data_IF_288850722537
#
_entry.id   IF_288850722537
#
_cell.length_a   1.000
_cell.length_b   1.000
_cell.length_c   1.000
_cell.angle_alpha   90.00
_cell.angle_beta   90.00
_cell.angle_gamma   90.00
#
_symmetry.space_group_name_H-M   'P 1'
#
loop_
_entity.id
_entity.type
_entity.pdbx_description
1 polymer ?
#
# COMPACT_ATOMS: atom_id res chain seq x y z
N UNK A 1 54.90 -80.00 17.91
CA UNK A 1 54.64 -78.43 18.83
C UNK A 1 53.24 -78.14 18.94
N UNK A 2 52.36 -78.22 19.66
CA UNK A 2 51.11 -78.05 20.07
C UNK A 2 51.04 -76.63 19.88
N UNK A 3 49.95 -75.31 20.08
CA UNK A 3 49.15 -75.53 20.51
C UNK A 3 47.65 -74.62 19.57
N UNK A 4 46.48 -75.06 19.25
CA UNK A 4 45.53 -74.35 18.91
C UNK A 4 44.94 -73.07 19.72
N UNK A 5 44.43 -72.13 19.62
CA UNK A 5 43.34 -71.25 20.35
C UNK A 5 42.58 -70.51 18.60
N UNK A 6 41.43 -71.00 18.94
CA UNK A 6 39.83 -70.41 17.57
C UNK A 6 39.39 -69.61 19.23
N UNK A 7 38.60 -68.47 17.79
CA UNK A 7 37.32 -67.47 18.14
C UNK A 7 37.80 -66.26 18.36
N UNK A 8 36.57 -64.99 17.68
CA UNK A 8 35.61 -64.99 17.32
C UNK A 8 35.04 -63.92 16.10
N UNK A 9 34.14 -63.78 15.17
CA UNK A 9 32.82 -62.95 15.49
C UNK A 9 33.35 -61.50 15.68
N UNK A 10 32.78 -60.81 14.28
CA UNK A 10 31.57 -61.05 13.74
C UNK A 10 31.22 -59.66 12.31
N UNK A 11 30.63 -60.25 11.75
CA UNK A 11 30.38 -59.61 10.28
C UNK A 11 28.63 -59.47 11.23
N UNK A 12 28.56 -58.29 10.76
CA UNK A 12 27.36 -57.12 10.86
C UNK A 12 27.50 -56.69 9.64
N UNK A 13 26.58 -57.46 8.66
CA UNK A 13 25.41 -56.75 8.01
C UNK A 13 24.25 -56.47 8.00
N UNK A 14 24.11 -54.93 8.10
CA UNK A 14 22.56 -54.47 8.39
C UNK A 14 22.56 -54.20 6.78
N UNK A 15 22.00 -54.42 5.86
CA UNK A 15 20.45 -54.78 5.44
C UNK A 15 19.85 -53.55 5.10
N UNK A 16 19.81 -53.41 4.11
CA UNK A 16 19.22 -51.73 3.33
C UNK A 16 17.83 -51.54 3.89
N UNK A 17 17.50 -50.30 4.17
CA UNK A 17 16.33 -49.60 3.97
C UNK A 17 16.33 -48.67 3.13
N UNK A 18 16.08 -48.89 1.71
CA UNK A 18 15.41 -47.75 1.17
C UNK A 18 15.60 -46.52 1.17
N UNK A 19 16.62 -45.50 1.64
CA UNK A 19 16.03 -43.98 0.98
C UNK A 19 15.85 -44.13 -0.10
N UNK A 20 14.33 -44.04 0.05
CA UNK A 20 13.18 -43.12 -0.83
C UNK A 20 13.56 -42.02 -0.95
N UNK A 21 14.64 -41.56 -1.63
CA UNK A 21 14.74 -39.79 -2.20
C UNK A 21 13.11 -39.43 -2.21
N UNK A 22 12.64 -38.80 -1.54
CA UNK A 22 11.49 -38.20 -1.22
C UNK A 22 11.49 -37.09 -2.23
N UNK A 23 11.31 -37.34 -3.61
CA UNK A 23 11.32 -36.10 -4.59
C UNK A 23 9.81 -35.78 -4.31
N UNK A 24 9.91 -34.68 -3.83
CA UNK A 24 8.63 -33.58 -3.37
C UNK A 24 8.72 -33.31 -5.03
N UNK A 25 8.21 -33.91 -5.90
CA UNK A 25 7.64 -33.00 -6.59
C UNK A 25 6.14 -32.37 -6.55
N UNK A 26 6.72 -31.18 -5.98
CA UNK A 26 5.65 -29.87 -5.93
C UNK A 26 5.89 -28.91 -7.16
N UNK A 27 5.21 -29.67 -8.70
CA UNK A 27 4.58 -28.78 -9.57
C UNK A 27 3.36 -29.19 -9.61
N UNK A 28 2.82 -29.00 -8.62
CA UNK A 28 1.09 -28.37 -8.89
C UNK A 28 1.06 -27.00 -8.84
N UNK A 29 1.25 -26.47 -10.25
CA UNK A 29 0.95 -25.25 -10.46
C UNK A 29 -0.76 -24.62 -9.30
N UNK A 30 -0.31 -24.00 -8.64
CA UNK A 30 -1.84 -23.54 -7.97
C UNK A 30 -2.51 -22.84 -9.13
N UNK A 31 -3.84 -23.49 -8.91
CA UNK A 31 -4.53 -23.10 -9.74
C UNK A 31 -5.02 -21.41 -9.71
N UNK A 32 -4.54 -20.55 -10.19
CA UNK A 32 -4.99 -19.14 -10.02
C UNK A 32 -6.17 -18.93 -10.20
N UNK A 33 -7.16 -18.75 -8.74
CA UNK A 33 -7.99 -18.43 -8.12
C UNK A 33 -8.73 -16.75 -7.83
N UNK A 34 -9.25 -16.38 -8.38
CA UNK A 34 -10.16 -15.13 -8.14
C UNK A 34 -10.59 -14.78 -6.39
N UNK A 35 -9.90 -13.67 -5.84
CA UNK A 35 -9.73 -13.91 -4.42
C UNK A 35 -11.09 -12.49 -4.26
N UNK A 36 -10.86 -11.74 -4.58
CA UNK A 36 -11.44 -9.94 -4.60
C UNK A 36 -11.78 -9.78 -6.59
N UNK A 37 -13.05 -9.37 -6.48
CA UNK A 37 -13.74 -8.59 -8.40
C UNK A 37 -14.71 -7.89 -7.80
N UNK A 38 -14.54 -6.54 -8.31
CA UNK A 38 -15.59 -5.99 -8.55
C UNK A 38 -15.02 -5.12 -9.82
N UNK A 39 -16.78 -4.57 -10.39
CA UNK A 39 -16.67 -3.75 -11.55
C UNK A 39 -17.59 -2.60 -11.90
N UNK A 40 -17.35 -1.78 -12.13
CA UNK A 40 -17.93 -0.52 -12.42
C UNK A 40 -17.76 0.00 -14.41
N UNK A 41 -18.74 0.87 -14.63
CA UNK A 41 -18.85 1.15 -15.82
C UNK A 41 -18.58 2.91 -16.14
N UNK A 42 -17.30 2.53 -16.67
CA UNK A 42 -16.92 3.82 -17.20
C UNK A 42 -16.61 4.10 -18.59
N UNK A 43 -17.26 5.30 -19.28
CA UNK A 43 -17.21 5.62 -20.73
C UNK A 43 -17.87 4.67 -21.43
N UNK A 44 -18.93 4.12 -20.78
CA UNK A 44 -19.47 2.83 -21.46
C UNK A 44 -19.65 1.73 -21.85
N UNK A 45 -18.07 1.57 -21.30
CA UNK A 45 -17.68 -0.09 -20.71
C UNK A 45 -17.27 -0.39 -19.67
N UNK A 46 -17.70 -1.69 -19.56
CA UNK A 46 -17.93 -2.34 -18.31
C UNK A 46 -16.40 -3.00 -17.96
N UNK A 47 -15.50 -2.64 -17.14
CA UNK A 47 -14.14 -2.85 -16.54
C UNK A 47 -14.50 -3.94 -15.57
N UNK A 48 -13.99 -4.66 -15.24
CA UNK A 48 -13.29 -5.88 -13.76
C UNK A 48 -12.39 -5.48 -13.47
N UNK A 49 -12.20 -5.18 -11.82
CA UNK A 49 -11.24 -5.63 -11.30
C UNK A 49 -10.93 -6.45 -10.35
N UNK A 50 -10.05 -7.13 -10.53
CA UNK A 50 -9.58 -8.93 -10.02
C UNK A 50 -8.34 -9.39 -9.65
N UNK A 51 -8.11 -9.08 -8.34
CA UNK A 51 -7.37 -9.48 -7.33
C UNK A 51 -7.52 -10.98 -7.06
N UNK A 52 -6.22 -11.39 -7.95
CA UNK A 52 -5.97 -12.82 -7.60
C UNK A 52 -5.00 -13.76 -6.70
N UNK A 53 -4.90 -14.91 -6.66
CA UNK A 53 -3.87 -15.94 -5.74
C UNK A 53 -2.29 -16.00 -5.89
N UNK A 54 -2.44 -15.22 -7.49
CA UNK A 54 -1.16 -15.15 -7.93
C UNK A 54 -0.30 -14.14 -8.05
N UNK A 55 -1.31 -13.28 -6.57
CA UNK A 55 -0.25 -11.94 -6.13
C UNK A 55 -1.03 -10.56 -7.03
N UNK A 56 -1.62 -11.25 -8.30
CA UNK A 56 -2.09 -9.91 -8.85
C UNK A 56 -3.45 -9.40 -9.00
N UNK A 57 -3.30 -8.12 -9.61
CA UNK A 57 -4.56 -7.43 -10.06
C UNK A 57 -4.65 -7.08 -11.15
N UNK A 58 -5.73 -8.01 -11.86
CA UNK A 58 -5.78 -7.33 -13.56
C UNK A 58 -7.19 -6.62 -13.30
N UNK A 59 -7.19 -5.96 -14.40
CA UNK A 59 -8.35 -4.84 -15.08
C UNK A 59 -8.48 -5.06 -16.54
N UNK A 60 -9.86 -5.64 -16.55
CA UNK A 60 -9.93 -6.34 -17.50
C UNK A 60 -11.29 -5.91 -18.12
N UNK A 61 -11.48 -5.26 -19.56
CA UNK A 61 -12.97 -4.62 -20.36
C UNK A 61 -13.70 -5.90 -20.64
N UNK A 62 -15.14 -5.25 -20.76
CA UNK A 62 -15.78 -5.80 -21.31
C UNK A 62 -15.93 -6.73 -22.72
N UNK A 63 -14.37 -6.34 -23.50
CA UNK A 63 -14.34 -7.78 -24.38
C UNK A 63 -13.41 -8.69 -23.67
N UNK A 64 -12.89 -8.92 -22.67
CA UNK A 64 -12.02 -9.33 -22.00
C UNK A 64 -10.44 -9.27 -22.41
N UNK A 65 -10.21 -8.47 -22.78
CA UNK A 65 -8.72 -7.79 -22.58
C UNK A 65 -8.51 -7.55 -21.69
N UNK A 66 -6.87 -7.23 -21.02
CA UNK A 66 -6.25 -7.14 -20.29
C UNK A 66 -5.64 -5.92 -20.18
N UNK A 67 -6.45 -4.74 -19.70
CA UNK A 67 -6.13 -2.95 -20.26
C UNK A 67 -4.75 -3.12 -18.92
N UNK A 68 -4.54 -3.43 -17.67
CA UNK A 68 -3.85 -3.14 -16.42
C UNK A 68 -3.48 -4.37 -16.18
N UNK A 69 -2.31 -4.83 -15.49
CA UNK A 69 -1.71 -5.79 -14.70
C UNK A 69 -0.77 -4.71 -13.53
N UNK A 70 -0.85 -5.07 -12.22
CA UNK A 70 -0.55 -4.83 -11.19
C UNK A 70 -0.45 -5.73 -10.18
N UNK A 71 1.18 -6.54 -10.36
CA UNK A 71 1.87 -7.08 -9.38
C UNK A 71 2.18 -6.98 -7.72
N UNK A 72 1.49 -7.32 -6.83
CA UNK A 72 1.30 -6.90 -5.47
C UNK A 72 1.72 -8.33 -4.57
N UNK A 73 2.86 -8.47 -4.79
CA UNK A 73 3.93 -9.18 -4.27
C UNK A 73 3.78 -9.46 -2.93
N UNK A 74 3.04 -10.85 -2.20
CA UNK A 74 3.25 -10.82 -0.50
C UNK A 74 1.85 -10.07 -0.42
N UNK A 75 0.93 -9.28 -0.26
CA UNK A 75 0.38 -8.35 -0.48
C UNK A 75 -1.24 -8.94 -1.00
N UNK A 76 -2.18 -9.38 0.22
CA UNK A 76 -4.05 -9.22 -0.10
C UNK A 76 -4.45 -8.27 0.21
N UNK A 77 -5.62 -7.18 -0.78
CA UNK A 77 -5.97 -6.61 -0.69
C UNK A 77 -7.18 -7.02 0.78
N UNK A 78 -7.63 -6.16 1.63
CA UNK A 78 -8.54 -5.44 2.47
C UNK A 78 -9.61 -5.06 1.95
N UNK A 79 -9.54 -4.47 1.09
CA UNK A 79 -10.25 -2.96 0.27
C UNK A 79 -10.13 -3.34 -1.54
N UNK A 80 -11.27 -3.40 -2.26
CA UNK A 80 -10.61 -2.87 -3.72
C UNK A 80 -12.04 -2.87 -4.50
N UNK A 81 -12.20 -1.11 -4.47
CA UNK A 81 -13.24 -0.32 -5.44
C UNK A 81 -12.87 -0.04 -6.51
N UNK A 82 -14.23 0.73 -7.17
CA UNK A 82 -14.15 1.31 -7.99
C UNK A 82 -14.57 2.92 -7.27
N UNK A 83 -14.05 4.10 -7.38
CA UNK A 83 -13.99 4.97 -6.94
C UNK A 83 -13.69 6.45 -7.47
N UNK A 84 -14.41 7.97 -7.75
CA UNK A 84 -13.92 8.90 -8.44
C UNK A 84 -13.34 9.41 -7.31
N UNK A 85 -11.75 9.25 -7.61
CA UNK A 85 -10.56 10.03 -6.41
C UNK A 85 -10.03 11.28 -6.49
N UNK A 86 -9.85 11.18 -7.65
CA UNK A 86 -9.53 12.73 -8.08
C UNK A 86 -10.67 13.63 -8.63
N UNK A 87 -11.90 13.35 -8.67
CA UNK A 87 -12.95 14.00 -8.36
C UNK A 87 -12.94 14.61 -10.31
N UNK A 88 -12.41 14.02 -11.12
CA UNK A 88 -12.74 14.07 -12.88
C UNK A 88 -14.10 13.79 -13.29
N UNK A 89 -14.70 13.16 -12.75
CA UNK A 89 -16.20 12.56 -12.90
C UNK A 89 -15.72 11.25 -13.79
N UNK A 90 -14.78 10.69 -13.56
CA UNK A 90 -14.25 9.02 -14.25
C UNK A 90 -13.91 8.77 -12.94
N UNK A 91 -14.53 6.96 -13.09
CA UNK A 91 -13.96 6.35 -11.43
C UNK A 91 -12.40 5.82 -11.71
N UNK A 92 -11.48 5.47 -10.91
CA UNK A 92 -10.28 5.26 -10.74
C UNK A 92 -10.96 3.84 -9.73
N UNK A 93 -9.26 3.22 -10.21
CA UNK A 93 -9.56 1.79 -8.60
C UNK A 93 -9.03 2.49 -7.59
N UNK A 94 -9.26 2.32 -6.53
CA UNK A 94 -8.77 1.84 -5.16
C UNK A 94 -8.74 0.78 -4.28
N UNK A 95 -7.21 0.21 -3.27
CA UNK A 95 -6.93 -0.64 -2.28
C UNK A 95 -6.41 -0.85 -1.51
N UNK A 96 -6.37 -1.53 -0.57
CA UNK A 96 -5.51 -0.78 0.33
C UNK A 96 -5.40 -2.77 1.23
N UNK A 97 -4.24 -2.47 1.88
CA UNK A 97 -4.13 -3.55 2.91
C UNK A 97 -3.30 -3.63 3.83
N UNK A 98 -3.71 -4.28 5.16
CA UNK A 98 -3.29 -3.79 6.36
C UNK A 98 -1.94 -4.91 6.62
N UNK A 99 -1.10 -4.39 7.04
CA UNK A 99 0.10 -4.92 7.97
C UNK A 99 0.72 -4.30 9.03
N UNK A 100 1.44 -4.13 9.33
CA UNK A 100 2.01 -3.37 10.68
C UNK A 100 1.53 -1.81 10.61
N UNK A 101 1.14 -1.34 9.16
CA UNK A 101 0.82 -0.16 9.14
C UNK A 101 -0.51 -0.19 7.66
N UNK A 102 -0.93 0.71 7.58
CA UNK A 102 -1.86 0.28 6.51
C UNK A 102 -1.64 1.35 5.47
N UNK A 103 -1.48 0.66 4.16
CA UNK A 103 -1.39 0.93 2.70
C UNK A 103 -2.16 1.09 2.24
N UNK A 104 -2.19 1.68 1.39
CA UNK A 104 -3.27 1.61 -0.31
C UNK A 104 -2.23 1.70 -1.49
N UNK A 105 -3.34 1.46 -2.88
CA UNK A 105 -2.63 1.72 -4.17
C UNK A 105 -3.55 2.53 -4.55
N UNK A 106 -3.67 3.44 -5.21
CA UNK A 106 -4.99 3.94 -6.25
C UNK A 106 -3.78 4.36 -7.78
N UNK A 107 -4.77 3.75 -9.00
CA UNK A 107 -4.94 3.46 -10.16
C UNK A 107 -5.92 4.51 -10.74
N UNK A 108 -5.29 6.11 -11.60
CA UNK A 108 -6.33 7.16 -11.99
C UNK A 108 -6.17 6.33 -13.49
N UNK A 109 -7.84 6.69 -13.79
CA UNK A 109 -7.95 6.20 -15.23
C UNK A 109 -7.54 7.35 -16.05
N UNK A 110 -6.87 7.08 -17.02
CA UNK A 110 -6.59 7.51 -18.29
C UNK A 110 -7.78 7.70 -19.36
N UNK A 111 -8.54 8.86 -19.79
CA UNK A 111 -9.09 9.02 -20.51
C UNK A 111 -8.76 8.68 -22.02
N UNK A 112 -7.81 8.75 -22.18
CA UNK A 112 -7.14 9.09 -23.43
C UNK A 112 -6.62 7.36 -24.16
N UNK A 113 -6.22 7.01 -23.44
CA UNK A 113 -5.61 5.78 -23.35
C UNK A 113 -6.45 4.70 -23.16
N UNK A 114 -7.63 5.17 -22.45
CA UNK A 114 -8.69 4.11 -21.55
C UNK A 114 -7.95 2.75 -20.91
N UNK A 115 -6.70 3.36 -20.07
CA UNK A 115 -5.87 2.79 -18.93
C UNK A 115 -6.07 3.22 -17.65
N UNK A 116 -5.52 2.13 -16.86
CA UNK A 116 -5.24 2.69 -15.36
C UNK A 116 -4.13 2.79 -14.79
N UNK A 117 -3.44 3.90 -14.78
CA UNK A 117 -2.32 4.20 -13.97
C UNK A 117 -1.77 4.68 -12.80
N UNK A 118 -1.10 3.68 -12.01
CA UNK A 118 -0.71 4.03 -10.52
C UNK A 118 0.11 5.55 -10.36
N UNK A 119 -0.08 5.82 -9.58
CA UNK A 119 0.47 7.22 -8.67
C UNK A 119 2.00 6.58 -8.05
N UNK A 120 2.53 6.98 -8.69
CA UNK A 120 4.12 6.87 -8.31
C UNK A 120 3.54 7.05 -6.58
N UNK A 121 4.65 6.19 -6.06
CA UNK A 121 5.01 6.12 -4.55
C UNK A 121 3.80 6.23 -3.65
N UNK A 122 2.93 6.04 -4.08
CA UNK A 122 1.44 6.16 -3.42
C UNK A 122 1.31 5.11 -2.28
N UNK A 123 1.78 3.86 -2.63
CA UNK A 123 2.28 2.86 -1.90
C UNK A 123 2.76 2.62 -0.81
N UNK A 124 3.25 3.72 0.11
CA UNK A 124 3.96 3.93 1.25
C UNK A 124 2.78 4.65 2.26
N UNK A 125 3.37 4.12 3.58
CA UNK A 125 2.40 4.48 4.71
C UNK A 125 1.68 6.17 4.95
N UNK A 126 3.13 6.78 4.93
CA UNK A 126 2.27 8.31 4.85
C UNK A 126 1.79 8.75 3.46
N UNK A 127 1.35 8.40 2.82
CA UNK A 127 0.20 8.54 1.35
C UNK A 127 -1.30 8.04 1.65
N UNK A 128 -0.88 7.00 2.88
CA UNK A 128 -2.17 5.76 3.33
C UNK A 128 -3.41 7.17 3.40
N UNK A 129 -4.45 6.41 3.13
CA UNK A 129 -6.12 7.02 3.81
C UNK A 129 -6.21 9.07 3.03
N UNK A 130 -5.43 8.40 1.84
CA UNK A 130 -5.39 9.90 1.25
C UNK A 130 -6.95 10.30 0.77
N UNK A 131 -7.37 11.90 0.76
CA UNK A 131 -8.67 12.08 0.07
C UNK A 131 -7.87 13.63 -0.72
N UNK A 132 -8.95 14.07 -1.72
CA UNK A 132 -9.06 15.08 -2.18
C UNK A 132 -9.25 16.19 -1.51
N UNK A 133 -8.76 16.91 -1.32
CA UNK A 133 -8.91 18.07 -0.40
C UNK A 133 -9.99 18.78 -1.28
N UNK A 134 -11.42 19.50 -0.84
CA UNK A 134 -12.64 20.55 -1.17
C UNK A 134 -11.93 21.78 -1.90
N UNK A 135 -12.53 21.70 -3.55
CA UNK A 135 -12.23 22.76 -4.07
C UNK A 135 -10.84 23.67 -4.09
N UNK A 136 -9.73 22.48 -4.44
CA UNK A 136 -8.42 22.42 -4.66
C UNK A 136 -8.07 21.54 -5.45
N UNK A 137 -6.92 21.63 -6.20
CA UNK A 137 -5.86 19.95 -6.87
C UNK A 137 -4.82 19.39 -5.89
N UNK A 138 -5.18 20.06 -4.36
CA UNK A 138 -4.15 19.00 -3.36
C UNK A 138 -5.16 18.37 -3.00
N UNK A 139 -4.44 17.23 -2.47
CA UNK A 139 -4.74 15.98 -1.77
C UNK A 139 -4.19 15.84 -0.31
N UNK A 140 -5.07 15.53 1.02
CA UNK A 140 -4.41 15.14 2.10
C UNK A 140 -4.21 13.72 2.43
N UNK A 141 -3.23 13.37 3.35
CA UNK A 141 -3.46 11.70 3.91
C UNK A 141 -3.21 12.17 5.39
N UNK A 142 -3.25 10.71 5.84
CA UNK A 142 -3.33 10.23 7.47
C UNK A 142 -2.93 9.02 7.68
N UNK A 143 -1.67 9.25 8.26
CA UNK A 143 -0.76 8.08 8.92
C UNK A 143 -0.78 8.44 10.52
N UNK A 144 -0.93 6.94 11.07
CA UNK A 144 -0.60 7.16 12.77
C UNK A 144 0.81 6.63 12.32
N UNK A 145 1.51 7.06 13.15
CA UNK A 145 3.57 7.39 13.53
C UNK A 145 3.33 7.12 14.89
N UNK A 146 3.50 5.89 15.33
CA UNK A 146 3.79 5.21 16.35
C UNK A 146 2.59 5.77 17.43
N UNK A 147 3.04 5.37 19.21
CA UNK A 147 2.56 5.64 20.33
C UNK A 147 1.04 5.25 20.55
N UNK A 148 0.27 4.06 20.11
CA UNK A 148 -0.81 3.48 20.32
C UNK A 148 -1.71 4.44 19.22
N UNK A 149 -1.79 5.54 17.92
CA UNK A 149 -2.24 6.48 17.19
C UNK A 149 -2.18 7.90 17.62
N UNK A 150 -1.49 7.86 19.22
CA UNK A 150 -1.23 9.39 19.83
C UNK A 150 -0.43 10.39 19.11
N UNK A 151 0.56 10.32 18.14
CA UNK A 151 1.14 10.45 16.93
C UNK A 151 0.56 9.87 15.66
N UNK A 152 0.53 11.30 15.25
CA UNK A 152 0.14 11.32 13.60
C UNK A 152 1.18 11.98 12.89
N UNK A 153 0.77 11.77 11.55
CA UNK A 153 1.03 12.90 9.93
C UNK A 153 -0.12 12.50 9.03
N UNK A 154 0.61 13.98 8.39
CA UNK A 154 -0.72 14.17 7.38
C UNK A 154 0.17 15.08 6.35
N UNK A 155 0.25 14.19 4.87
CA UNK A 155 1.09 15.34 3.53
C UNK A 155 -0.35 15.69 3.49
N UNK A 156 0.02 17.29 2.99
CA UNK A 156 -0.22 17.78 1.89
C UNK A 156 0.39 18.03 0.22
N UNK A 157 -0.38 17.47 -0.37
CA UNK A 157 0.51 17.11 -1.70
C UNK A 157 -0.28 17.13 -3.13
N UNK A 158 0.07 17.51 -3.89
CA UNK A 158 -0.22 17.88 -5.66
C UNK A 158 0.30 15.94 -6.09
N UNK A 159 -0.91 16.30 -7.06
CA UNK A 159 -0.72 14.26 -8.21
C UNK A 159 -0.64 14.96 -9.69
N UNK A 160 0.76 15.20 -9.82
CA UNK A 160 0.89 15.64 -11.18
C UNK A 160 1.53 14.70 -12.05
N UNK A 161 1.30 14.66 -13.16
CA UNK A 161 1.51 13.22 -14.61
C UNK A 161 1.88 12.25 -13.08
N UNK A 162 0.64 11.20 -12.48
CA UNK A 162 0.64 10.36 -12.00
C UNK A 162 1.87 10.19 -10.58
N UNK A 163 2.71 11.63 -10.35
CA UNK A 163 3.37 11.75 -9.54
C UNK A 163 3.13 12.46 -8.34
N UNK A 164 3.20 12.27 -7.12
CA UNK A 164 3.15 12.98 -5.91
C UNK A 164 4.08 14.23 -5.55
N UNK A 165 3.73 15.35 -5.07
CA UNK A 165 4.42 16.11 -5.48
C UNK A 165 4.34 17.27 -3.30
N UNK A 166 4.80 16.96 -2.66
CA UNK A 166 4.80 17.21 -1.47
C UNK A 166 4.87 18.88 -1.08
N UNK A 167 3.51 19.51 -0.45
CA UNK A 167 3.96 20.91 -0.51
C UNK A 167 3.96 21.18 0.72
N UNK A 168 2.78 20.53 2.41
CA UNK A 168 3.56 20.52 3.60
C UNK A 168 3.04 19.13 4.27
N UNK A 169 3.54 19.30 5.16
CA UNK A 169 3.34 17.97 6.54
C UNK A 169 2.79 18.31 7.58
N UNK A 170 1.85 17.67 8.39
CA UNK A 170 1.47 18.45 9.86
C UNK A 170 1.65 16.79 10.84
N UNK A 171 2.77 17.36 11.72
CA UNK A 171 2.90 16.07 12.48
C UNK A 171 2.56 16.66 13.97
N UNK A 172 2.18 15.66 14.70
CA UNK A 172 0.97 15.63 15.79
C UNK A 172 1.79 14.69 16.61
N UNK A 173 1.94 15.18 17.32
CA UNK A 173 2.94 14.66 18.69
C UNK A 173 2.70 14.72 20.50
N UNK A 174 2.94 13.70 21.09
CA UNK A 174 1.58 13.64 22.34
C UNK A 174 2.10 12.50 23.45
N UNK A 175 3.18 11.72 22.99
CA UNK A 175 4.24 10.40 23.91
C UNK A 175 4.40 11.89 24.50
N UNK A 176 5.04 10.88 25.65
CA UNK A 176 5.72 11.68 26.93
C UNK A 176 6.86 12.27 26.92
N UNK A 177 7.92 12.03 26.02
CA UNK A 177 9.28 11.81 25.26
C UNK A 177 9.23 13.17 24.28
N UNK A 178 8.16 13.60 23.71
CA UNK A 178 7.72 14.84 22.69
C UNK A 178 7.81 15.79 23.35
N UNK A 179 8.30 17.05 22.41
CA UNK A 179 7.74 18.27 22.44
C UNK A 179 6.05 18.35 22.03
N UNK A 180 5.09 18.47 23.15
CA UNK A 180 3.65 18.45 22.76
C UNK A 180 3.43 19.11 21.51
N UNK A 181 2.30 19.05 20.49
CA UNK A 181 1.48 19.74 20.07
C UNK A 181 1.24 19.39 18.47
N UNK A 182 1.13 20.10 17.56
CA UNK A 182 0.79 20.06 16.26
C UNK A 182 1.83 20.85 15.55
N UNK A 183 2.33 20.28 14.86
CA UNK A 183 3.52 21.62 13.87
C UNK A 183 3.44 21.07 12.48
N UNK A 184 3.04 22.14 11.95
CA UNK A 184 2.83 22.65 10.34
C UNK A 184 4.10 23.18 9.67
N UNK A 185 4.74 22.36 8.36
CA UNK A 185 5.48 22.87 7.79
C UNK A 185 5.21 22.71 6.49
N UNK A 186 5.63 23.48 5.38
CA UNK A 186 5.92 23.70 4.44
C UNK A 186 6.76 23.01 3.95
N UNK A 187 6.70 22.33 2.31
CA UNK A 187 8.08 21.55 2.13
C UNK A 187 8.04 21.95 0.69
N UNK A 188 9.81 22.93 0.82
CA UNK A 188 9.86 23.22 -0.29
C UNK A 188 11.54 22.33 -0.79
N UNK A 189 11.28 22.01 -2.01
CA UNK A 189 12.75 21.44 -2.82
C UNK A 189 12.89 20.33 -1.69
N UNK A 190 12.35 19.52 -1.20
CA UNK A 190 12.35 18.22 -0.07
C UNK A 190 12.23 18.94 1.30
N UNK A 191 12.62 20.40 1.80
CA UNK A 191 13.35 20.89 3.08
C UNK A 191 11.84 21.12 3.54
N UNK A 192 11.77 20.63 4.91
CA UNK A 192 10.81 21.18 6.07
C UNK A 192 10.64 22.29 6.23
N UNK A 193 10.09 23.52 6.30
CA UNK A 193 10.21 24.41 6.83
C UNK A 193 8.77 24.71 7.77
N UNK A 194 9.39 24.95 9.31
CA UNK A 194 8.09 25.14 10.00
C UNK A 194 7.55 26.18 10.06
N UNK A 195 5.88 26.63 9.82
CA UNK A 195 5.32 27.46 9.66
C UNK A 195 4.19 27.88 10.98
N UNK A 196 4.02 26.65 11.46
CA UNK A 196 3.36 27.10 12.63
C UNK A 196 3.58 25.95 13.77
N UNK A 197 3.01 26.41 15.19
CA UNK A 197 2.93 25.66 16.20
C UNK A 197 1.70 25.73 16.40
N UNK A 198 0.80 24.92 16.71
CA UNK A 198 0.01 24.42 17.69
C UNK A 198 -0.12 23.98 18.87
N UNK A 199 -0.77 24.26 20.10
CA UNK A 199 0.01 23.59 21.33
C UNK A 199 -1.60 23.34 21.55
N UNK A 200 -1.61 21.67 21.56
CA UNK A 200 -2.90 20.73 20.99
C UNK A 200 -3.38 20.10 22.47
N UNK A 201 -4.50 19.69 23.41
CA UNK A 201 -4.24 18.70 23.65
C UNK A 201 -4.92 17.29 23.18
N UNK A 202 -5.47 17.82 22.06
CA UNK A 202 -6.03 16.39 21.24
C UNK A 202 -6.40 17.32 19.87
N UNK A 203 -6.02 16.62 18.47
CA UNK A 203 -6.24 16.97 17.53
C UNK A 203 -7.08 15.46 16.61
N UNK A 204 -8.12 15.85 16.03
CA UNK A 204 -8.98 14.96 15.51
C UNK A 204 -8.79 14.82 14.14
N UNK A 205 -8.81 13.90 13.60
CA UNK A 205 -8.49 13.08 12.57
C UNK A 205 -9.39 13.92 11.28
N UNK A 206 -10.91 13.66 11.71
CA UNK A 206 -12.46 14.65 11.16
C UNK A 206 -11.98 15.79 10.84
N UNK A 207 -10.67 16.74 11.53
CA UNK A 207 -10.85 18.13 11.30
C UNK A 207 -9.94 18.68 10.47
N UNK A 208 -8.88 17.42 9.72
CA UNK A 208 -7.60 17.19 9.16
C UNK A 208 -7.77 18.35 7.59
N UNK A 209 -8.95 18.06 7.18
CA UNK A 209 -9.33 19.01 6.38
C UNK A 209 -9.49 20.11 6.73
N UNK A 210 -9.97 20.57 7.55
CA UNK A 210 -10.21 22.04 7.74
C UNK A 210 -8.72 22.67 8.38
N UNK A 211 -8.11 21.99 9.13
CA UNK A 211 -6.59 22.22 9.47
C UNK A 211 -5.62 22.45 8.29
N UNK A 212 -5.83 21.88 7.36
CA UNK A 212 -5.28 21.80 5.99
C UNK A 212 -5.48 23.40 5.42
N UNK A 213 -7.22 23.75 4.89
CA UNK A 213 -7.86 25.03 4.88
C UNK A 213 -7.66 26.08 5.57
N UNK A 214 -6.83 26.11 6.81
CA UNK A 214 -6.58 27.09 7.53
C UNK A 214 -5.02 27.50 7.13
N UNK A 215 -4.39 26.43 6.59
CA UNK A 215 -2.62 26.77 6.46
C UNK A 215 -2.58 27.00 4.89
N UNK A 216 -3.28 26.70 4.10
CA UNK A 216 -3.20 26.63 2.40
C UNK A 216 -2.37 28.09 2.55
N UNK A 217 -3.14 29.46 2.83
CA UNK A 217 -2.13 30.32 2.05
C UNK A 217 -0.66 30.40 2.83
N UNK A 218 -0.23 29.73 3.84
CA UNK A 218 1.07 30.01 4.41
C UNK A 218 2.14 28.97 3.75
N UNK A 219 1.40 27.75 3.08
CA UNK A 219 2.25 27.22 2.38
C UNK A 219 1.76 27.41 0.75
N UNK A 220 1.11 28.05 0.40
CA UNK A 220 1.38 28.56 -1.01
C UNK A 220 1.71 29.96 -1.19
N UNK A 221 2.25 30.42 -0.40
CA UNK A 221 2.97 31.83 -0.55
C UNK A 221 4.52 31.53 -0.66
N UNK A 222 4.66 32.01 -1.73
CA UNK A 222 6.31 32.16 -1.70
C UNK A 222 7.11 31.94 -0.78
#
# INVERSE_FOLDING_TARGET
MKYILILFSSIILFSGEHLKKKVIVRNVREKDTLIYSVSAKILGTTYHADYRSNSILYVINSKNDTITKQEEIGIAPNSLKFEDFNKDGTLDIRYGYNSNYYYEMILLFDSKTKKFRKIEDIDIPEYAYSKKNKNTDLYYSYSPNGCGKNNWTSYLFSINDYKIIPKGLIEYRQCVDDKKGMYVFKINNEKKILIDKITLKEADKKQLEKQWNEHLKKIASP
#
